data_IF_088274817205
#
_entry.id   IF_088274817205
#
_cell.length_a   1.000
_cell.length_b   1.000
_cell.length_c   1.000
_cell.angle_alpha   90.00
_cell.angle_beta   90.00
_cell.angle_gamma   90.00
#
_symmetry.space_group_name_H-M   'P 1'
#
loop_
_entity.id
_entity.type
_entity.pdbx_description
1 polymer ?
#
# COMPACT_ATOMS: atom_id res chain seq x y z
N UNK A 1 25.56 -13.00 2.98
CA UNK A 1 25.03 -12.14 1.84
C UNK A 1 25.03 -10.75 1.88
N UNK A 2 25.11 -9.85 1.15
CA UNK A 2 24.92 -8.17 1.50
C UNK A 2 23.50 -8.23 0.85
N UNK A 3 22.85 -6.96 0.98
CA UNK A 3 21.35 -7.41 0.29
C UNK A 3 21.17 -6.81 -1.38
N UNK A 4 22.03 -6.28 -1.69
CA UNK A 4 22.72 -6.40 -3.33
C UNK A 4 22.86 -7.66 -3.93
N UNK A 5 23.30 -8.76 -3.19
CA UNK A 5 23.27 -9.64 -3.89
C UNK A 5 22.41 -10.51 -3.62
N UNK A 6 21.39 -10.58 -2.43
CA UNK A 6 19.84 -10.99 -2.27
C UNK A 6 18.56 -10.47 -3.31
N UNK A 7 19.25 -8.75 -3.85
CA UNK A 7 18.50 -8.22 -4.66
C UNK A 7 18.68 -9.21 -5.94
N UNK A 8 19.60 -9.27 -6.47
CA UNK A 8 20.21 -9.89 -7.34
C UNK A 8 19.04 -11.37 -7.73
N UNK A 9 19.52 -12.14 -6.56
CA UNK A 9 19.03 -13.42 -6.69
C UNK A 9 17.78 -13.61 -6.61
N UNK A 10 16.79 -12.36 -5.70
CA UNK A 10 15.26 -12.29 -6.12
C UNK A 10 14.53 -11.77 -7.74
N UNK A 11 15.59 -11.10 -8.38
CA UNK A 11 15.61 -10.48 -9.77
C UNK A 11 15.53 -11.61 -10.42
N UNK A 12 16.33 -12.99 -10.37
CA UNK A 12 16.86 -14.00 -11.20
C UNK A 12 15.69 -15.49 -11.06
N UNK A 13 14.58 -15.00 -9.79
CA UNK A 13 13.85 -16.18 -9.54
C UNK A 13 12.32 -16.13 -10.84
N UNK A 14 12.18 -14.86 -11.21
CA UNK A 14 11.15 -14.72 -12.14
C UNK A 14 11.72 -14.55 -13.44
N UNK A 15 12.64 -14.53 -14.09
CA UNK A 15 13.18 -13.74 -15.03
C UNK A 15 12.13 -13.42 -16.25
N UNK A 16 11.02 -14.39 -16.41
CA UNK A 16 10.10 -14.07 -17.66
C UNK A 16 8.88 -13.37 -17.37
N UNK A 17 8.91 -12.24 -15.67
CA UNK A 17 7.91 -11.53 -14.96
C UNK A 17 8.40 -10.17 -15.50
N UNK A 18 8.27 -9.33 -16.44
CA UNK A 18 9.28 -8.00 -16.31
C UNK A 18 9.05 -7.17 -15.07
N UNK A 19 7.30 -7.43 -14.67
CA UNK A 19 6.96 -6.50 -13.76
C UNK A 19 7.43 -6.96 -12.19
N UNK A 20 7.76 -8.14 -11.90
CA UNK A 20 8.78 -8.67 -10.92
C UNK A 20 9.80 -7.61 -10.60
N UNK A 21 10.82 -7.21 -11.58
CA UNK A 21 12.22 -6.96 -11.59
C UNK A 21 11.56 -5.12 -10.80
N UNK A 22 10.50 -4.41 -11.17
CA UNK A 22 9.86 -3.73 -11.19
C UNK A 22 9.28 -3.63 -9.08
N UNK A 23 8.98 -4.57 -9.02
CA UNK A 23 7.98 -5.15 -7.42
C UNK A 23 9.69 -4.95 -6.68
N UNK A 24 10.70 -5.75 -7.07
CA UNK A 24 11.59 -5.98 -6.45
C UNK A 24 12.85 -4.78 -6.30
N UNK A 25 12.75 -4.08 -7.35
CA UNK A 25 13.34 -2.59 -7.13
C UNK A 25 12.72 -1.62 -6.21
N UNK A 26 11.51 -1.30 -6.61
CA UNK A 26 10.12 -0.44 -5.48
C UNK A 26 10.45 -1.08 -3.76
N UNK A 27 10.57 -2.86 -3.49
CA UNK A 27 10.61 -3.26 -2.28
C UNK A 27 12.23 -2.69 -1.97
N UNK A 28 13.20 -3.05 -2.54
CA UNK A 28 14.41 -2.82 -2.07
C UNK A 28 14.72 -1.06 -1.76
N UNK A 29 14.12 0.01 -2.82
CA UNK A 29 14.32 1.30 -2.15
C UNK A 29 13.52 1.78 -0.85
N UNK A 30 12.30 1.00 -1.03
CA UNK A 30 11.54 1.63 -0.10
C UNK A 30 11.85 0.60 1.81
N UNK A 31 12.52 -0.65 1.74
CA UNK A 31 12.42 -1.15 2.80
C UNK A 31 13.55 -1.94 3.02
N UNK A 32 14.90 -0.92 2.66
CA UNK A 32 16.23 -1.08 2.42
C UNK A 32 16.97 -1.66 3.60
N UNK A 33 16.09 -1.23 5.08
CA UNK A 33 16.47 -1.16 6.35
C UNK A 33 16.59 -2.79 6.47
N UNK A 34 15.14 -3.46 5.81
CA UNK A 34 14.36 -4.20 6.41
C UNK A 34 14.52 -5.58 5.24
N UNK A 35 15.28 -5.50 4.29
CA UNK A 35 15.36 -5.99 2.91
C UNK A 35 15.56 -7.45 3.31
N UNK A 36 16.60 -7.94 3.69
CA UNK A 36 16.78 -9.03 4.34
C UNK A 36 15.54 -10.49 4.52
N UNK A 37 14.62 -9.43 5.52
CA UNK A 37 13.55 -10.01 5.97
C UNK A 37 12.41 -10.28 5.08
N UNK A 38 12.34 -9.18 4.48
CA UNK A 38 11.49 -8.80 2.81
C UNK A 38 11.60 -10.17 2.05
N UNK A 39 13.04 -10.37 1.93
CA UNK A 39 13.55 -11.24 1.01
C UNK A 39 13.62 -13.04 1.29
N UNK A 40 13.45 -13.31 2.87
CA UNK A 40 12.71 -14.41 3.37
C UNK A 40 11.76 -14.72 2.90
N UNK A 41 10.73 -13.55 3.13
CA UNK A 41 9.22 -13.47 3.03
C UNK A 41 9.28 -13.84 1.59
N UNK A 42 9.72 -13.19 0.80
CA UNK A 42 9.29 -13.48 -0.87
C UNK A 42 9.55 -14.96 -1.33
N UNK A 43 11.19 -15.19 -0.53
CA UNK A 43 11.59 -16.59 -0.84
C UNK A 43 10.61 -17.56 -0.65
N UNK A 44 10.58 -17.87 0.58
CA UNK A 44 9.28 -18.45 1.23
C UNK A 44 8.11 -18.51 0.57
N UNK A 45 7.41 -17.58 -0.01
CA UNK A 45 6.33 -17.52 -0.57
C UNK A 45 6.78 -17.97 -1.97
N UNK A 46 7.64 -17.86 -2.81
CA UNK A 46 7.55 -18.53 -3.93
C UNK A 46 7.87 -19.71 -3.76
N UNK A 47 8.75 -20.36 -2.91
CA UNK A 47 9.41 -21.67 -2.67
C UNK A 47 8.04 -22.81 -2.09
N UNK A 48 6.71 -22.11 -1.21
CA UNK A 48 5.57 -22.63 -1.40
C UNK A 48 4.88 -22.91 -2.57
N UNK A 49 5.25 -22.50 -3.71
CA UNK A 49 4.75 -22.21 -5.23
C UNK A 49 3.43 -21.63 -5.77
N UNK A 50 3.59 -21.07 -6.53
CA UNK A 50 2.59 -20.22 -7.10
C UNK A 50 1.67 -20.35 -8.47
N UNK A 51 0.55 -20.38 -8.69
CA UNK A 51 -0.12 -19.96 -9.92
C UNK A 51 0.51 -18.53 -10.57
N UNK A 52 0.80 -18.82 -11.73
CA UNK A 52 1.64 -18.09 -12.72
C UNK A 52 0.59 -16.58 -13.40
N UNK A 53 -0.30 -16.90 -13.51
CA UNK A 53 -1.17 -16.04 -14.03
C UNK A 53 -1.48 -15.00 -12.90
N UNK A 54 -1.98 -15.78 -11.89
CA UNK A 54 -2.66 -15.10 -10.27
C UNK A 54 -1.36 -14.62 -10.13
N UNK A 55 -0.36 -14.92 -9.72
CA UNK A 55 1.21 -14.28 -9.55
C UNK A 55 1.24 -12.27 -10.15
N UNK A 56 0.95 -13.48 -11.50
CA UNK A 56 1.32 -11.60 -12.56
C UNK A 56 0.35 -10.66 -12.04
N UNK A 57 -0.67 -10.80 -11.77
CA UNK A 57 -2.26 -10.10 -11.57
C UNK A 57 -1.84 -9.56 -10.16
N UNK A 58 -1.34 -10.48 -8.94
CA UNK A 58 -0.80 -9.54 -7.79
C UNK A 58 0.10 -9.01 -8.08
N UNK A 59 1.27 -8.69 -8.79
CA UNK A 59 2.28 -7.74 -8.85
C UNK A 59 1.71 -6.67 -9.78
N UNK A 60 1.33 -7.19 -10.55
CA UNK A 60 0.48 -5.76 -11.24
C UNK A 60 -0.22 -4.28 -10.11
N UNK A 61 -1.03 -5.18 -9.16
CA UNK A 61 -1.88 -4.56 -8.18
C UNK A 61 -0.85 -4.17 -7.58
N UNK A 62 0.28 -4.56 -6.58
CA UNK A 62 1.13 -4.37 -6.28
C UNK A 62 1.63 -2.90 -6.43
N UNK A 63 2.14 -2.71 -7.92
CA UNK A 63 2.86 -1.82 -8.54
C UNK A 63 2.07 -0.91 -8.63
N UNK A 64 0.54 -0.61 -9.25
CA UNK A 64 -0.42 0.14 -9.22
C UNK A 64 -1.00 0.83 -8.08
N UNK A 65 -0.84 0.12 -6.99
CA UNK A 65 -1.15 0.50 -5.90
C UNK A 65 0.29 1.37 -4.62
N UNK A 66 1.54 1.37 -5.45
CA UNK A 66 2.63 1.46 -4.72
C UNK A 66 2.91 0.80 -3.66
N UNK A 67 2.32 -0.59 -3.28
CA UNK A 67 2.98 -1.37 -2.23
C UNK A 67 3.47 -2.44 -2.67
N UNK A 68 5.10 -2.56 -1.66
CA UNK A 68 5.91 -3.21 -2.20
C UNK A 68 6.57 -4.10 -1.41
N UNK A 69 5.47 -4.45 -0.43
CA UNK A 69 6.03 -5.19 0.70
C UNK A 69 5.64 -7.12 0.40
N UNK A 70 6.84 -7.54 0.66
CA UNK A 70 6.40 -9.11 0.17
C UNK A 70 5.59 -9.62 1.07
N UNK A 71 4.62 -9.03 2.59
CA UNK A 71 3.04 -9.35 3.00
C UNK A 71 2.18 -8.63 1.53
N UNK A 72 2.36 -7.21 1.09
CA UNK A 72 1.44 -6.83 0.18
C UNK A 72 1.09 -7.96 -0.87
N UNK A 73 1.99 -8.07 -1.11
CA UNK A 73 2.17 -9.58 -2.46
C UNK A 73 1.61 -10.80 -2.31
N UNK A 74 1.94 -11.06 -1.21
CA UNK A 74 1.07 -12.39 -0.52
C UNK A 74 -0.39 -12.03 0.02
N UNK A 75 -0.79 -11.28 0.41
CA UNK A 75 -2.23 -10.83 0.71
C UNK A 75 -2.74 -10.71 -1.10
N UNK A 76 -2.40 -9.83 -1.92
CA UNK A 76 -2.92 -9.51 -3.47
C UNK A 76 -3.10 -11.00 -3.88
N UNK A 77 -2.18 -11.88 -3.55
CA UNK A 77 -2.08 -13.08 -4.23
C UNK A 77 -3.19 -13.80 -3.93
N UNK A 78 -3.10 -14.12 -2.35
CA UNK A 78 -4.26 -14.75 -1.81
C UNK A 78 -5.35 -13.80 -2.34
N UNK A 79 -5.91 -12.77 -2.18
CA UNK A 79 -7.08 -12.01 -2.80
C UNK A 79 -7.48 -12.91 -4.25
N UNK A 80 -6.56 -12.60 -5.15
CA UNK A 80 -7.27 -13.03 -6.61
C UNK A 80 -6.98 -14.84 -6.45
N UNK A 81 -6.25 -15.22 -5.81
CA UNK A 81 -6.95 -16.76 -5.47
C UNK A 81 -8.37 -16.84 -5.11
N UNK A 82 -8.77 -16.01 -3.75
CA UNK A 82 -9.82 -15.99 -3.60
C UNK A 82 -11.11 -15.94 -4.48
N UNK A 83 -10.74 -15.03 -5.94
CA UNK A 83 -11.40 -14.62 -6.89
C UNK A 83 -11.89 -16.18 -7.61
N UNK A 84 -10.79 -16.68 -8.04
CA UNK A 84 -10.83 -17.81 -8.79
C UNK A 84 -10.87 -19.11 -8.23
N UNK A 85 -10.82 -19.55 -7.53
CA UNK A 85 -10.81 -20.66 -6.66
C UNK A 85 -12.39 -20.70 -5.88
N UNK A 86 -12.51 -19.74 -4.77
CA UNK A 86 -13.58 -20.17 -3.98
C UNK A 86 -14.69 -18.52 -4.44
N UNK A 87 -14.93 -18.61 -5.66
CA UNK A 87 -15.64 -17.57 -6.53
C UNK A 87 -16.06 -16.93 -5.56
N UNK A 88 -15.50 -16.10 -5.03
CA UNK A 88 -15.62 -14.98 -3.85
C UNK A 88 -15.79 -13.93 -5.20
N UNK A 89 -16.61 -12.72 -4.71
CA UNK A 89 -17.12 -11.57 -5.63
C UNK A 89 -15.61 -10.69 -5.65
N UNK A 90 -15.06 -10.09 -6.74
CA UNK A 90 -14.50 -8.94 -7.37
C UNK A 90 -14.76 -7.55 -6.37
N UNK A 91 -14.40 -7.47 -5.12
CA UNK A 91 -14.62 -6.43 -4.48
C UNK A 91 -13.91 -4.99 -4.94
N UNK A 92 -12.88 -5.47 -5.79
CA UNK A 92 -11.86 -4.36 -6.24
C UNK A 92 -12.60 -2.84 -6.96
N UNK A 93 -13.13 -3.49 -7.96
CA UNK A 93 -13.91 -2.61 -8.99
C UNK A 93 -14.52 -1.40 -8.31
N UNK A 94 -15.60 -2.05 -7.00
CA UNK A 94 -16.56 -1.16 -6.20
C UNK A 94 -15.85 -0.27 -5.33
N UNK A 95 -14.87 -0.34 -4.74
CA UNK A 95 -13.85 -0.12 -4.07
C UNK A 95 -12.74 1.12 -5.00
N UNK A 96 -12.49 0.63 -5.91
CA UNK A 96 -11.70 1.61 -6.25
C UNK A 96 -12.86 3.01 -7.12
N UNK A 97 -13.88 2.51 -7.57
CA UNK A 97 -14.68 3.33 -8.19
C UNK A 97 -14.86 4.48 -6.61
N UNK A 98 -15.20 4.11 -5.14
CA UNK A 98 -16.05 4.70 -4.45
C UNK A 98 -14.21 5.64 -3.94
N UNK A 99 -13.06 4.81 -4.02
CA UNK A 99 -12.30 6.26 -3.64
C UNK A 99 -11.98 7.10 -4.66
N UNK A 100 -12.14 6.70 -6.05
CA UNK A 100 -11.89 8.51 -7.25
C UNK A 100 -13.20 8.99 -7.06
N UNK A 101 -14.15 8.73 -6.14
CA UNK A 101 -15.20 9.79 -5.77
C UNK A 101 -14.96 10.77 -4.70
N UNK A 102 -14.03 9.71 -3.73
CA UNK A 102 -14.02 10.56 -2.40
C UNK A 102 -12.32 11.91 -2.96
N UNK A 103 -12.18 11.18 -3.81
CA UNK A 103 -10.75 12.30 -4.14
C UNK A 103 -11.68 13.46 -5.16
N UNK A 104 -12.28 13.06 -5.95
CA UNK A 104 -12.73 14.48 -6.71
C UNK A 104 -14.11 15.29 -5.56
N UNK A 105 -14.42 14.91 -4.21
CA UNK A 105 -15.25 15.41 -3.23
C UNK A 105 -14.34 16.00 -1.80
N UNK A 106 -12.94 15.75 -2.08
CA UNK A 106 -12.06 16.70 -1.66
C UNK A 106 -12.39 18.38 -1.54
N UNK A 107 -13.59 18.81 -1.49
CA UNK A 107 -14.25 20.19 -0.88
C UNK A 107 -13.13 19.91 0.81
N UNK A 108 -12.25 21.22 0.62
CA UNK A 108 -11.61 21.93 1.66
C UNK A 108 -12.61 22.51 2.54
N UNK A 109 -12.70 21.57 3.88
CA UNK A 109 -13.28 21.67 5.06
C UNK A 109 -13.47 23.34 5.42
N UNK A 110 -14.47 23.65 4.92
CA UNK A 110 -15.04 25.26 5.26
C UNK A 110 -14.66 25.59 6.60
N UNK A 111 -13.74 25.41 7.29
CA UNK A 111 -13.53 25.99 8.49
C UNK A 111 -13.42 27.00 9.22
N UNK A 112 -14.74 27.23 10.04
CA UNK A 112 -14.81 28.83 10.17
C UNK A 112 -13.60 29.04 11.15
N UNK A 113 -12.80 29.93 11.45
CA UNK A 113 -12.08 30.55 12.36
C UNK A 113 -12.94 31.04 13.52
N UNK A 114 -13.11 30.93 14.59
CA UNK A 114 -13.64 31.21 15.97
C UNK A 114 -13.18 32.74 15.99
N UNK A 115 -14.29 33.55 16.01
CA UNK A 115 -13.69 35.15 16.08
C UNK A 115 -13.21 35.72 17.83
N UNK A 116 -12.40 36.17 17.26
CA UNK A 116 -11.22 36.53 18.40
C UNK A 116 -12.19 37.44 19.79
N UNK A 117 -13.20 37.82 18.96
CA UNK A 117 -14.40 38.62 19.84
C UNK A 117 -14.91 37.99 21.42
N UNK A 118 -15.57 36.53 21.02
CA UNK A 118 -15.76 35.60 22.44
C UNK A 118 -14.49 35.67 23.19
N UNK A 119 -13.01 35.93 23.32
CA UNK A 119 -12.31 35.78 24.16
C UNK A 119 -11.86 37.22 24.78
N UNK A 120 -11.82 37.90 23.48
CA UNK A 120 -11.89 39.60 24.10
C UNK A 120 -12.94 39.74 25.29
N UNK A 121 -14.51 39.69 25.17
CA UNK A 121 -15.48 39.55 25.87
C UNK A 121 -15.20 38.82 27.21
N UNK A 122 -14.57 37.65 26.39
CA UNK A 122 -14.83 36.86 28.30
C UNK A 122 -13.67 37.61 29.50
N UNK A 123 -12.40 37.91 28.94
CA UNK A 123 -11.14 38.91 29.79
C UNK A 123 -11.57 40.01 30.15
N UNK A 124 -12.86 40.83 29.27
CA UNK A 124 -13.18 41.82 29.74
C UNK A 124 -14.34 41.79 30.89
N UNK A 125 -14.78 41.02 31.24
CA UNK A 125 -16.20 40.11 32.04
C UNK A 125 -15.33 39.73 33.05
N UNK A 126 -14.20 39.39 33.05
CA UNK A 126 -13.22 38.97 34.18
C UNK A 126 -12.55 39.91 35.03
N UNK A 127 -12.12 40.62 33.67
CA UNK A 127 -10.80 41.60 34.30
C UNK A 127 -11.58 42.84 34.67
N UNK A 128 -13.02 43.15 34.68
CA UNK A 128 -13.87 43.85 34.84
C UNK A 128 -14.64 43.60 36.43
N UNK A 129 -14.47 42.74 36.82
CA UNK A 129 -14.78 41.90 37.84
C UNK A 129 -13.51 41.60 39.62
N UNK A 130 -12.87 42.51 38.78
CA UNK A 130 -11.66 42.69 39.82
C UNK A 130 -11.86 44.02 40.26
#
# INVERSE_FOLDING_TARGET
>A
MKASDLKKELKSKLKDNEQWEDLIEGNYSRFSRYFRDQHHVFSKFLDNGYESELLKSAIQFCIDSGKYSANDLAEAYQYFKGIEEYQQPDILPVLLSGVRKIKSESRNPKVEKRKMSYYTSLVSLLGGAL
#
